data_IF_039375053134
#
_entry.id   IF_039375053134
#
_cell.length_a   1.000
_cell.length_b   1.000
_cell.length_c   1.000
_cell.angle_alpha   90.00
_cell.angle_beta   90.00
_cell.angle_gamma   90.00
#
_symmetry.space_group_name_H-M   'P 1'
#
loop_
_entity.id
_entity.type
_entity.pdbx_description
1 polymer ?
#
# COMPACT_ATOMS: atom_id res chain seq x y z
N UNK A 1 -23.10 -27.82 -18.98
CA UNK A 1 -23.26 -28.13 -17.09
C UNK A 1 -22.62 -26.50 -16.71
N UNK A 2 -23.11 -26.03 -15.99
CA UNK A 2 -23.14 -24.82 -15.37
C UNK A 2 -21.56 -24.77 -14.36
N UNK A 3 -20.68 -23.50 -15.05
CA UNK A 3 -19.25 -23.87 -14.43
C UNK A 3 -19.59 -23.43 -13.23
N UNK A 4 -19.55 -23.76 -12.18
CA UNK A 4 -19.81 -22.87 -10.90
C UNK A 4 -18.62 -22.60 -10.04
N UNK A 5 -17.94 -21.72 -10.93
CA UNK A 5 -16.44 -20.96 -10.43
C UNK A 5 -16.93 -20.65 -8.87
N UNK A 6 -16.49 -21.39 -8.06
CA UNK A 6 -15.40 -21.26 -6.62
C UNK A 6 -15.38 -20.24 -6.13
N UNK A 7 -16.08 -18.74 -6.07
CA UNK A 7 -15.04 -17.80 -4.97
C UNK A 7 -14.63 -17.89 -3.96
N UNK A 8 -13.45 -18.35 -3.93
CA UNK A 8 -12.67 -18.63 -2.89
C UNK A 8 -11.73 -17.08 -2.96
N UNK A 9 -11.98 -16.88 -1.46
CA UNK A 9 -11.43 -15.17 -1.26
C UNK A 9 -10.18 -15.09 -1.54
N UNK A 10 -9.35 -16.11 -1.97
CA UNK A 10 -8.26 -15.69 -2.90
C UNK A 10 -7.98 -16.73 -3.68
N UNK A 11 -9.11 -16.89 -4.74
CA UNK A 11 -8.54 -17.96 -5.44
C UNK A 11 -7.93 -17.35 -7.00
N UNK A 12 -6.85 -18.51 -7.30
CA UNK A 12 -6.01 -17.90 -8.79
C UNK A 12 -6.77 -17.89 -9.86
N UNK A 13 -8.20 -18.45 -9.85
CA UNK A 13 -8.86 -18.43 -11.37
C UNK A 13 -9.00 -16.79 -11.92
N UNK A 14 -8.02 -16.73 -12.45
CA UNK A 14 -8.60 -15.76 -13.98
C UNK A 14 -9.27 -15.42 -14.59
N UNK A 15 -10.24 -14.51 -14.01
CA UNK A 15 -11.14 -13.27 -15.24
C UNK A 15 -10.21 -12.95 -15.54
N UNK A 16 -9.70 -12.97 -16.72
CA UNK A 16 -8.82 -12.02 -17.42
C UNK A 16 -9.51 -11.01 -17.73
N UNK A 17 -9.44 -9.76 -16.90
CA UNK A 17 -9.17 -8.56 -17.73
C UNK A 17 -7.53 -8.08 -16.92
N UNK A 18 -6.81 -8.71 -18.16
CA UNK A 18 -4.92 -8.29 -17.52
C UNK A 18 -4.83 -6.93 -17.72
N UNK A 19 -5.96 -5.85 -18.68
CA UNK A 19 -5.75 -4.73 -18.70
C UNK A 19 -5.40 -3.71 -17.29
N UNK A 20 -4.53 -3.78 -16.69
CA UNK A 20 -4.26 -2.70 -15.64
C UNK A 20 -4.83 -1.43 -15.94
N UNK A 21 -6.48 -0.82 -14.75
CA UNK A 21 -7.22 0.08 -15.19
C UNK A 21 -6.65 1.58 -14.81
N UNK A 22 -5.70 1.63 -13.78
CA UNK A 22 -4.64 2.35 -12.88
C UNK A 22 -3.24 2.74 -13.79
N UNK A 23 -2.80 3.42 -13.01
CA UNK A 23 -1.29 3.81 -13.35
C UNK A 23 -0.25 3.29 -12.75
N UNK A 24 0.51 2.17 -13.02
CA UNK A 24 2.02 2.15 -11.77
C UNK A 24 3.06 3.13 -11.26
N UNK A 25 3.24 3.51 -10.25
CA UNK A 25 4.49 4.23 -9.97
C UNK A 25 5.97 3.55 -10.30
N UNK A 26 6.81 4.37 -10.39
CA UNK A 26 8.14 3.85 -10.62
C UNK A 26 8.47 2.89 -9.20
N UNK A 27 9.17 2.32 -9.58
CA UNK A 27 9.39 0.97 -8.02
C UNK A 27 8.05 -0.18 -8.03
N UNK A 28 7.53 0.06 -8.65
CA UNK A 28 6.30 -1.38 -8.62
C UNK A 28 6.02 -1.59 -10.32
N UNK A 29 5.56 -2.90 -10.02
CA UNK A 29 4.77 -3.24 -11.11
C UNK A 29 3.51 -3.67 -10.93
N UNK A 30 2.28 -3.82 -11.31
CA UNK A 30 0.90 -4.50 -11.30
C UNK A 30 0.65 -5.38 -12.14
N UNK A 31 0.09 -6.44 -11.35
CA UNK A 31 -0.94 -7.38 -12.39
C UNK A 31 -2.45 -7.10 -11.50
N UNK A 32 -3.43 -7.31 -12.40
CA UNK A 32 -4.93 -7.16 -12.14
C UNK A 32 -5.39 -8.12 -12.39
N UNK A 33 -6.81 -8.38 -11.67
CA UNK A 33 -7.43 -9.84 -12.03
C UNK A 33 -8.92 -9.14 -11.55
N UNK A 34 -9.53 -9.60 -12.54
CA UNK A 34 -11.02 -9.18 -12.32
C UNK A 34 -12.58 -9.53 -13.46
N UNK A 35 -12.95 -8.92 -13.66
CA UNK A 35 -14.62 -9.63 -14.32
C UNK A 35 -14.86 -7.90 -15.14
N UNK A 36 -14.12 -7.03 -14.90
CA UNK A 36 -14.20 -5.37 -15.08
C UNK A 36 -15.42 -4.77 -14.23
N UNK A 37 -16.11 -5.45 -13.25
CA UNK A 37 -16.35 -4.66 -12.34
C UNK A 37 -16.12 -4.70 -11.17
N UNK A 38 -15.75 -6.10 -10.56
CA UNK A 38 -14.84 -6.56 -9.41
C UNK A 38 -13.44 -6.14 -9.77
N UNK A 39 -12.44 -5.87 -8.92
CA UNK A 39 -11.17 -5.75 -9.42
C UNK A 39 -10.28 -5.89 -8.29
N UNK A 40 -9.04 -7.10 -8.39
CA UNK A 40 -8.50 -7.29 -7.32
C UNK A 40 -6.82 -6.71 -8.14
N UNK A 41 -6.29 -5.35 -7.53
CA UNK A 41 -5.01 -5.19 -8.06
C UNK A 41 -3.99 -5.53 -6.94
N UNK A 42 -2.98 -6.24 -7.68
CA UNK A 42 -1.56 -6.47 -6.79
C UNK A 42 -0.33 -5.79 -7.34
N UNK A 43 -0.10 -5.05 -6.50
CA UNK A 43 1.20 -4.70 -6.30
C UNK A 43 2.19 -4.76 -6.51
N UNK A 44 3.47 -4.93 -6.95
CA UNK A 44 4.41 -5.66 -6.10
C UNK A 44 5.58 -4.51 -5.98
N UNK A 45 6.07 -4.07 -5.39
CA UNK A 45 6.58 -3.19 -4.78
C UNK A 45 8.34 -3.61 -4.57
N UNK A 46 9.40 -2.76 -4.71
CA UNK A 46 10.74 -2.72 -5.21
C UNK A 46 11.31 -1.30 -5.17
N UNK A 47 11.11 -0.42 -4.21
CA UNK A 47 12.05 1.15 -4.43
C UNK A 47 12.43 1.33 -3.16
N UNK A 48 12.88 2.66 -2.50
CA UNK A 48 13.40 3.00 -1.70
C UNK A 48 12.26 3.99 -1.19
N UNK A 49 12.11 4.57 0.36
CA UNK A 49 11.53 5.55 0.65
C UNK A 49 12.56 6.83 0.66
N UNK A 50 12.39 8.02 0.80
CA UNK A 50 12.96 9.03 0.76
C UNK A 50 14.43 8.95 1.60
N UNK A 51 15.15 10.04 1.77
CA UNK A 51 16.31 9.83 2.90
C UNK A 51 15.12 10.16 4.46
N UNK A 52 15.55 9.22 5.05
CA UNK A 52 15.05 9.30 6.19
C UNK A 52 16.27 9.69 7.62
N UNK A 53 15.72 10.90 8.19
CA UNK A 53 16.28 11.90 9.38
C UNK A 53 15.48 11.30 10.84
N UNK A 54 16.79 11.23 11.81
CA UNK A 54 16.45 11.37 13.02
C UNK A 54 15.44 11.53 13.75
N UNK A 55 14.08 11.27 14.17
CA UNK A 55 13.60 11.64 15.17
C UNK A 55 12.27 11.86 14.31
N UNK A 56 11.00 12.18 15.10
CA UNK A 56 10.07 11.69 14.90
C UNK A 56 9.55 12.38 13.11
N UNK A 57 9.70 11.07 12.15
CA UNK A 57 9.10 11.49 10.64
C UNK A 57 8.31 10.56 10.59
N UNK A 58 7.48 11.58 9.20
CA UNK A 58 6.65 10.19 8.33
C UNK A 58 7.04 9.98 7.01
N UNK A 59 7.30 9.00 6.44
CA UNK A 59 7.71 8.59 5.03
C UNK A 59 7.26 8.28 3.94
N UNK A 60 6.80 8.54 3.01
CA UNK A 60 5.87 7.34 1.95
C UNK A 60 6.30 7.26 0.59
N UNK A 61 6.02 6.43 0.20
CA UNK A 61 6.17 6.38 -1.32
C UNK A 61 4.83 5.52 -2.28
N UNK A 62 4.97 6.58 -3.37
CA UNK A 62 3.73 6.04 -4.17
C UNK A 62 4.02 4.92 -4.83
N UNK A 63 2.66 3.76 -4.74
CA UNK A 63 2.79 2.69 -5.37
C UNK A 63 2.20 2.41 -6.40
N UNK A 64 0.94 2.93 -6.19
CA UNK A 64 -0.25 3.21 -7.37
C UNK A 64 -1.42 4.15 -7.71
N UNK A 65 -1.52 4.36 -8.52
CA UNK A 65 -2.83 5.58 -8.45
C UNK A 65 -4.15 4.55 -9.52
N UNK A 66 -5.10 4.61 -8.46
CA UNK A 66 -6.36 4.10 -9.17
C UNK A 66 -6.96 4.70 -10.57
N UNK A 67 -7.65 4.31 -10.76
CA UNK A 67 -8.43 5.33 -12.04
C UNK A 67 -9.15 5.92 -11.52
N UNK A 68 -9.45 7.27 -12.22
CA UNK A 68 -10.44 8.08 -11.93
C UNK A 68 -11.61 7.85 -11.89
N UNK A 69 -12.63 8.11 -11.04
CA UNK A 69 -13.86 7.45 -10.64
C UNK A 69 -13.80 7.56 -8.72
N UNK A 70 -15.56 7.39 -8.57
CA UNK A 70 -15.81 6.95 -7.20
C UNK A 70 -15.78 5.09 -7.04
N UNK A 71 -14.74 5.12 -5.90
CA UNK A 71 -14.33 3.50 -5.80
C UNK A 71 -14.76 3.37 -4.47
N UNK A 72 -14.96 1.77 -4.16
CA UNK A 72 -15.41 1.34 -3.35
C UNK A 72 -14.25 0.18 -3.10
N UNK A 73 -13.39 -0.04 -1.66
CA UNK A 73 -12.50 -0.80 -1.43
C UNK A 73 -12.59 -1.95 -0.90
N UNK A 74 -12.67 -3.17 -0.91
CA UNK A 74 -13.25 -3.92 -0.14
C UNK A 74 -12.63 -4.59 0.75
N UNK A 75 -11.50 -4.92 0.47
CA UNK A 75 -9.92 -5.35 1.20
C UNK A 75 -9.11 -5.36 0.99
N UNK A 76 -8.20 -5.11 1.59
CA UNK A 76 -6.61 -4.55 1.31
C UNK A 76 -5.56 -5.73 2.20
N UNK A 77 -4.65 -5.90 1.54
CA UNK A 77 -3.56 -7.59 1.90
C UNK A 77 -2.28 -6.65 1.80
N UNK A 78 -1.21 -6.57 2.41
CA UNK A 78 -0.14 -6.36 2.30
C UNK A 78 0.98 -7.37 2.98
N UNK A 79 2.30 -7.29 2.44
CA UNK A 79 3.24 -8.31 3.06
C UNK A 79 4.59 -7.51 2.77
N UNK A 80 5.35 -6.25 3.29
CA UNK A 80 6.11 -5.27 3.08
C UNK A 80 7.07 -5.37 4.42
N UNK A 81 8.38 -5.21 3.56
CA UNK A 81 9.70 -5.47 4.11
C UNK A 81 10.30 -4.15 4.17
N UNK A 82 10.87 -3.37 5.30
CA UNK A 82 11.70 -2.44 5.26
C UNK A 82 13.16 -2.80 5.84
N UNK A 83 14.11 -2.54 4.89
CA UNK A 83 15.35 -2.93 5.18
C UNK A 83 16.73 -1.37 4.80
N UNK A 84 16.59 -1.23 6.45
CA UNK A 84 17.96 0.00 6.23
C UNK A 84 19.25 -0.38 4.91
N UNK A 85 19.52 0.77 4.92
CA UNK A 85 20.97 0.38 4.33
C UNK A 85 22.10 0.53 4.94
N UNK A 86 22.05 1.86 6.03
CA UNK A 86 23.40 2.74 6.51
C UNK A 86 24.13 1.51 7.90
N UNK A 87 22.64 0.54 8.74
CA UNK A 87 23.08 0.19 9.84
C UNK A 87 22.24 0.90 11.19
N UNK A 88 21.60 2.21 10.93
CA UNK A 88 21.24 3.14 12.11
C UNK A 88 20.11 2.89 12.48
N UNK A 89 18.89 2.43 11.48
CA UNK A 89 17.75 2.11 11.74
C UNK A 89 17.42 0.18 11.80
N UNK A 90 17.91 -0.30 11.94
CA UNK A 90 17.93 -1.79 12.07
C UNK A 90 16.85 -2.40 12.64
N UNK A 91 16.60 -1.50 14.29
CA UNK A 91 15.64 -2.09 15.58
C UNK A 91 14.37 -1.05 15.45
N UNK A 92 14.96 0.08 14.59
CA UNK A 92 13.60 0.63 14.80
C UNK A 92 12.01 0.18 14.23
N UNK A 93 11.16 0.08 14.87
CA UNK A 93 9.90 -0.10 14.77
C UNK A 93 8.72 0.57 14.41
N UNK A 94 8.61 1.09 12.99
CA UNK A 94 8.00 1.88 12.01
C UNK A 94 6.68 1.51 12.37
N UNK A 95 5.60 2.40 12.41
CA UNK A 95 4.05 2.20 12.00
C UNK A 95 4.01 2.31 10.48
N UNK A 96 3.67 1.52 10.25
CA UNK A 96 3.18 1.01 8.80
C UNK A 96 1.52 0.95 8.08
N UNK A 97 1.76 1.40 6.99
CA UNK A 97 0.25 1.49 6.40
C UNK A 97 -0.05 1.94 5.38
N UNK A 98 -1.78 1.63 4.40
CA UNK A 98 -1.35 2.11 3.24
C UNK A 98 -2.45 3.11 3.35
N UNK A 99 -2.22 4.05 2.75
CA UNK A 99 -2.88 5.13 2.02
C UNK A 99 -3.73 5.91 1.33
N UNK A 100 -4.60 6.86 0.95
CA UNK A 100 -4.28 7.75 -0.28
C UNK A 100 -3.48 9.04 -0.06
N UNK A 101 -2.99 9.89 0.75
CA UNK A 101 -2.28 10.64 1.08
C UNK A 101 -0.70 10.09 1.90
N UNK A 102 0.28 10.83 0.99
CA UNK A 102 1.46 10.67 1.34
C UNK A 102 1.72 11.05 2.84
N UNK A 103 2.34 10.19 3.66
CA UNK A 103 2.87 10.28 4.81
C UNK A 103 4.31 11.32 4.89
N UNK A 104 4.54 13.03 4.96
CA UNK A 104 5.66 13.50 4.70
C UNK A 104 5.47 14.33 6.15
N UNK A 105 6.82 14.60 6.74
CA UNK A 105 7.24 15.59 7.62
C UNK A 105 7.57 15.36 9.22
N UNK A 106 7.75 16.13 9.89
CA UNK A 106 8.74 15.80 10.44
C UNK A 106 8.04 15.71 12.44
N UNK A 107 6.95 14.60 12.12
CA UNK A 107 5.83 15.69 14.18
C UNK A 107 5.21 14.64 14.37
N UNK A 108 5.05 13.07 14.03
CA UNK A 108 4.47 12.38 13.86
C UNK A 108 5.34 10.76 14.66
N UNK A 109 5.62 9.91 15.51
CA UNK A 109 6.06 8.89 15.39
C UNK A 109 5.10 7.30 14.81
N UNK A 110 3.86 8.17 14.62
CA UNK A 110 3.09 7.28 14.07
C UNK A 110 2.13 7.54 12.80
N UNK A 111 1.62 7.31 11.86
CA UNK A 111 0.84 7.61 10.83
C UNK A 111 -0.53 7.94 12.09
N UNK A 112 -1.37 9.15 10.50
CA UNK A 112 -2.46 9.93 11.26
C UNK A 112 -3.33 8.84 10.77
N UNK A 113 -4.56 8.57 11.62
CA UNK A 113 -5.10 7.62 11.19
C UNK A 113 -6.44 8.07 10.62
N UNK A 114 -6.09 9.25 9.55
CA UNK A 114 -6.95 10.24 8.47
C UNK A 114 -6.24 9.21 7.22
N UNK A 115 -5.78 10.06 6.32
CA UNK A 115 -5.81 9.49 5.33
C UNK A 115 -4.17 9.36 4.61
N UNK A 116 -3.74 8.54 5.82
CA UNK A 116 -2.10 8.50 5.06
C UNK A 116 -2.73 6.48 5.79
N UNK A 117 -3.29 6.54 6.43
CA UNK A 117 -3.34 4.89 6.27
C UNK A 117 -5.12 4.19 6.54
N UNK A 118 -6.00 5.47 5.94
CA UNK A 118 -7.23 5.08 5.24
C UNK A 118 -7.77 3.85 4.35
N UNK A 119 -6.71 3.27 3.45
CA UNK A 119 -6.76 1.82 2.80
C UNK A 119 -6.48 0.52 3.53
N UNK A 120 -5.66 0.80 4.81
CA UNK A 120 -5.54 -0.18 5.90
C UNK A 120 -4.67 0.57 6.90
N UNK A 121 -4.91 1.06 7.79
CA UNK A 121 -4.67 1.06 8.94
C UNK A 121 -3.31 0.70 9.65
N UNK A 122 -2.40 1.21 9.91
CA UNK A 122 -1.50 1.48 10.72
C UNK A 122 -1.13 0.33 11.93
N UNK A 123 -0.14 -0.58 11.05
CA UNK A 123 0.52 -1.67 12.02
C UNK A 123 1.99 -1.30 12.55
N UNK A 124 2.56 -2.06 13.57
CA UNK A 124 3.75 -1.35 13.43
C UNK A 124 4.63 -2.76 13.25
N UNK A 125 5.55 -2.59 12.55
CA UNK A 125 6.95 -3.43 12.14
C UNK A 125 7.82 -3.78 13.32
N UNK A 126 8.04 -5.03 13.30
CA UNK A 126 9.02 -5.45 14.10
C UNK A 126 10.60 -4.89 14.28
N UNK A 127 10.90 -4.37 12.47
CA UNK A 127 12.11 -3.71 12.49
C UNK A 127 12.50 -3.65 10.97
N UNK A 128 13.15 -2.79 10.84
CA UNK A 128 14.23 -2.32 9.38
C UNK A 128 15.29 -3.19 9.04
N UNK A 129 14.97 -4.63 8.62
CA UNK A 129 15.93 -5.35 9.01
C UNK A 129 15.53 -6.29 7.70
N UNK A 130 14.29 -6.12 6.86
CA UNK A 130 14.10 -6.64 5.64
C UNK A 130 13.05 -7.72 6.03
N UNK A 131 12.54 -8.10 6.90
CA UNK A 131 11.57 -9.04 7.90
C UNK A 131 10.09 -8.61 7.12
N UNK A 132 9.19 -8.87 6.60
CA UNK A 132 7.88 -8.59 5.86
C UNK A 132 6.88 -8.68 6.66
N UNK A 133 6.18 -7.57 7.11
CA UNK A 133 5.11 -7.29 7.80
C UNK A 133 4.17 -7.57 6.83
N UNK A 134 3.21 -8.56 7.63
CA UNK A 134 1.65 -8.94 7.07
C UNK A 134 0.98 -8.79 7.74
N UNK A 135 -0.37 -7.97 7.23
CA UNK A 135 -1.71 -7.15 7.19
C UNK A 135 -2.62 -8.17 6.26
N UNK A 136 -3.76 -8.27 7.12
CA UNK A 136 -4.86 -7.97 5.70
C UNK A 136 -6.02 -7.34 7.15
N UNK A 137 -7.06 -7.15 5.98
CA UNK A 137 -8.29 -6.01 6.47
C UNK A 137 -9.28 -6.30 5.40
N UNK A 138 -10.16 -6.71 6.07
CA UNK A 138 -11.51 -6.19 5.11
C UNK A 138 -11.93 -5.04 5.55
N UNK A 139 -12.56 -4.37 4.19
CA UNK A 139 -12.45 -2.55 4.25
C UNK A 139 -13.52 -2.63 3.58
N UNK A 140 -14.69 -1.50 3.78
CA UNK A 140 -15.05 -0.95 3.11
C UNK A 140 -14.82 0.65 3.12
N UNK A 141 -14.25 0.95 2.23
CA UNK A 141 -13.77 2.34 2.27
C UNK A 141 -14.05 3.10 1.19
N UNK A 142 -14.85 3.88 0.89
CA UNK A 142 -15.28 5.19 -0.11
C UNK A 142 -14.51 6.31 -0.66
N UNK A 143 -13.95 5.55 -1.61
CA UNK A 143 -12.92 6.63 -2.17
C UNK A 143 -13.80 7.58 -3.35
N UNK A 144 -14.38 8.68 -2.94
CA UNK A 144 -14.99 9.81 -3.48
C UNK A 144 -14.75 9.97 -4.80
N UNK A 145 -15.13 10.14 -5.80
CA UNK A 145 -14.82 10.81 -7.12
C UNK A 145 -14.29 12.23 -6.88
N UNK A 146 -13.41 12.57 -6.75
CA UNK A 146 -12.41 13.68 -6.71
C UNK A 146 -12.32 14.65 -7.78
N UNK A 147 -13.72 15.20 -8.45
CA UNK A 147 -13.80 15.94 -9.74
C UNK A 147 -12.93 15.34 -10.49
N UNK A 148 -12.73 14.22 -10.80
CA UNK A 148 -12.38 13.49 -12.45
C UNK A 148 -10.59 13.57 -11.72
N UNK A 149 -10.60 13.38 -10.82
CA UNK A 149 -8.53 13.23 -10.09
C UNK A 149 -8.57 11.99 -9.93
N UNK A 150 -7.49 10.88 -10.43
CA UNK A 150 -6.82 9.52 -9.90
C UNK A 150 -6.90 9.83 -8.33
N UNK A 151 -6.60 8.50 -7.83
CA UNK A 151 -6.38 8.50 -6.65
C UNK A 151 -4.91 7.89 -6.13
N UNK A 152 -4.17 8.24 -5.60
CA UNK A 152 -3.04 7.88 -5.24
C UNK A 152 -3.07 6.56 -3.68
N UNK A 153 -2.02 5.83 -4.27
CA UNK A 153 -2.25 4.50 -3.10
C UNK A 153 -0.98 4.79 -2.73
N UNK A 154 -0.43 5.20 -1.44
CA UNK A 154 0.86 5.26 -0.86
C UNK A 154 1.24 3.87 -0.04
N UNK A 155 2.64 3.32 0.11
CA UNK A 155 3.00 2.60 1.24
C UNK A 155 3.05 3.80 2.19
N UNK A 156 3.29 3.96 3.56
CA UNK A 156 3.50 4.93 4.34
C UNK A 156 4.43 4.18 5.88
N UNK A 157 5.37 4.80 6.67
CA UNK A 157 6.12 4.42 7.61
C UNK A 157 6.03 5.57 8.16
N UNK A 158 6.00 5.56 9.71
CA UNK A 158 6.46 6.62 10.22
C UNK A 158 6.85 6.30 12.00
N UNK A 159 7.88 7.05 12.44
CA UNK A 159 8.35 6.26 14.00
C UNK A 159 9.17 7.61 14.07
N UNK A 160 9.91 6.68 15.79
CA UNK A 160 10.71 7.91 16.11
C UNK A 160 12.31 7.18 15.80
N UNK A 161 12.73 7.85 14.36
CA UNK A 161 13.74 7.31 13.92
C UNK A 161 15.26 6.84 14.54
N UNK A 162 15.80 6.53 15.12
CA UNK A 162 16.77 6.17 15.87
C UNK A 162 17.92 6.42 15.53
N UNK A 163 18.22 6.85 14.00
CA UNK A 163 19.34 7.40 13.02
C UNK A 163 19.13 7.98 11.63
N UNK A 164 19.93 8.22 10.78
CA UNK A 164 19.50 8.50 9.40
C UNK A 164 19.95 7.33 8.72
N UNK A 165 19.12 7.41 7.70
CA UNK A 165 19.52 6.18 6.35
C UNK A 165 19.26 7.04 5.26
N UNK A 166 20.30 6.61 4.00
CA UNK A 166 20.28 7.44 3.02
C UNK A 166 19.13 6.95 2.00
N UNK A 167 18.82 5.49 2.01
CA UNK A 167 17.59 5.11 1.08
C UNK A 167 17.34 3.87 1.85
N UNK A 168 16.21 4.12 3.15
CA UNK A 168 15.83 2.61 3.46
C UNK A 168 15.03 2.13 2.62
N UNK A 169 15.37 1.02 2.11
CA UNK A 169 14.45 -0.13 1.34
C UNK A 169 13.55 -0.35 1.54
N UNK A 170 12.29 -0.57 0.64
CA UNK A 170 11.04 -1.16 0.54
C UNK A 170 11.06 -2.22 -0.82
N UNK A 171 10.30 -3.08 -0.09
CA UNK A 171 9.68 -4.55 -0.81
C UNK A 171 8.93 -5.64 -0.43
N UNK A 172 7.78 -5.73 -1.25
CA UNK A 172 6.94 -6.43 -1.08
C UNK A 172 5.76 -6.35 -1.95
N UNK A 173 4.43 -6.65 -1.65
CA UNK A 173 3.42 -7.19 -1.96
C UNK A 173 1.86 -6.61 -1.34
N UNK A 174 1.72 -5.57 -1.70
CA UNK A 174 0.17 -5.10 -1.85
C UNK A 174 -0.95 -5.27 -2.68
N UNK A 175 -1.77 -5.99 -1.85
CA UNK A 175 -3.05 -6.36 -3.02
C UNK A 175 -4.23 -5.48 -2.17
N UNK A 176 -5.18 -5.20 -3.49
CA UNK A 176 -6.65 -4.37 -3.17
C UNK A 176 -7.85 -5.01 -3.98
N UNK A 177 -8.73 -5.29 -3.33
CA UNK A 177 -9.81 -5.58 -4.05
C UNK A 177 -10.64 -4.21 -3.66
N UNK A 178 -11.78 -3.91 -5.27
CA UNK A 178 -12.23 -3.06 -5.18
C UNK A 178 -13.29 -3.07 -6.26
N UNK A 179 -14.75 -2.12 -6.57
CA UNK A 179 -15.22 -1.62 -7.82
C UNK A 179 -15.55 -0.37 -7.99
N UNK A 180 -15.53 -0.34 -8.86
CA UNK A 180 -16.43 0.83 -9.19
C UNK A 180 -17.72 1.52 -8.42
N UNK A 181 -17.79 2.70 -7.97
CA UNK A 181 -19.09 2.80 -7.27
C UNK A 181 -19.92 3.55 -8.58
N UNK A 182 -21.23 2.81 -8.73
CA UNK A 182 -21.92 3.00 -9.97
C UNK A 182 -23.30 4.00 -9.18
#
# INVERSE_FOLDING_TARGET
MADKTIRGPFGVEKGITTDNVGTVASGSSVVEYGDGVFHQTVITVDTTLPTIASGNHGYGKLVYTFPAGALDVKATYMSMALTQTDGNITLDTPDIGIGTVIATGSTSATLDAGTEEDIMGGQTADNCNGTAEVKHLATGLIIAATGGVDHTVHFNAAANWSGTDDACAIAGTIIIEWTFVV
#
